data_IF_658089542309
#
_entry.id   IF_658089542309
#
_cell.length_a   1.000
_cell.length_b   1.000
_cell.length_c   1.000
_cell.angle_alpha   90.00
_cell.angle_beta   90.00
_cell.angle_gamma   90.00
#
_symmetry.space_group_name_H-M   'P 1'
#
loop_
_entity.id
_entity.type
_entity.pdbx_description
1 polymer ?
#
# COMPACT_ATOMS: atom_id res chain seq x y z
N UNK A 1 11.17 1.38 11.10
CA UNK A 1 10.56 0.37 12.64
C UNK A 1 11.95 0.42 13.20
N UNK A 2 11.84 1.07 14.75
CA UNK A 2 12.14 0.64 15.59
C UNK A 2 11.55 0.47 16.79
N UNK A 3 11.54 -0.82 16.90
CA UNK A 3 10.45 -1.37 18.07
C UNK A 3 11.34 -2.28 18.61
N UNK A 4 11.49 -2.64 19.79
CA UNK A 4 11.46 -3.41 21.08
C UNK A 4 13.34 -4.33 21.37
N UNK A 5 14.30 -3.91 20.59
CA UNK A 5 15.19 -4.19 21.88
C UNK A 5 14.49 -3.64 23.58
N UNK A 6 14.38 -4.49 23.95
CA UNK A 6 13.84 -4.79 25.74
C UNK A 6 14.36 -3.48 25.88
N UNK A 7 14.05 -1.84 26.36
CA UNK A 7 14.55 -0.70 27.45
C UNK A 7 14.25 -0.95 28.29
N UNK A 8 14.31 -1.62 29.38
CA UNK A 8 13.75 -1.70 30.30
C UNK A 8 14.70 -1.01 31.49
N UNK A 9 14.67 -1.17 32.86
CA UNK A 9 15.37 -0.60 34.13
C UNK A 9 16.90 -0.98 33.92
N UNK A 10 17.11 -1.92 33.19
CA UNK A 10 18.57 -3.09 33.01
C UNK A 10 19.37 -2.48 31.60
N UNK A 11 18.64 -2.37 30.60
CA UNK A 11 19.08 -2.84 29.59
C UNK A 11 18.86 -1.25 28.68
N UNK A 12 19.53 -0.11 28.90
CA UNK A 12 18.91 0.88 28.85
C UNK A 12 19.68 1.34 27.00
N UNK A 13 19.47 0.51 26.78
CA UNK A 13 20.23 0.73 24.78
C UNK A 13 19.95 1.57 24.11
N UNK A 14 19.97 2.77 24.72
CA UNK A 14 19.57 3.98 23.63
C UNK A 14 20.52 3.66 21.81
N UNK A 15 19.10 4.01 21.34
CA UNK A 15 19.57 3.90 20.01
C UNK A 15 20.32 5.15 19.58
N UNK A 16 21.41 5.22 19.07
CA UNK A 16 21.96 6.36 18.43
C UNK A 16 22.05 6.00 16.96
N UNK A 17 20.83 6.88 16.74
CA UNK A 17 19.89 7.38 15.69
C UNK A 17 20.80 8.51 15.01
N UNK A 18 21.16 8.39 13.42
CA UNK A 18 22.07 9.40 12.89
C UNK A 18 21.28 9.74 11.67
N UNK A 19 20.83 10.73 11.53
CA UNK A 19 19.53 11.17 10.17
C UNK A 19 20.49 12.26 9.42
N UNK A 20 20.20 11.58 8.31
CA UNK A 20 20.89 12.61 7.05
C UNK A 20 19.80 12.79 6.03
N UNK A 21 19.34 14.20 5.89
CA UNK A 21 18.94 14.39 4.92
C UNK A 21 19.39 14.66 3.32
N UNK A 22 19.89 13.82 2.22
CA UNK A 22 20.46 14.46 1.25
C UNK A 22 19.65 14.64 -0.11
N UNK A 23 19.46 16.24 -0.40
CA UNK A 23 19.01 16.95 -1.25
C UNK A 23 19.81 17.20 -2.54
N UNK A 24 19.08 15.96 -3.81
CA UNK A 24 19.99 15.77 -5.28
C UNK A 24 18.83 16.76 -6.17
N UNK A 25 19.46 17.53 -6.90
CA UNK A 25 18.78 18.52 -7.93
C UNK A 25 18.51 17.05 -9.02
N UNK A 26 17.87 17.41 -9.66
CA UNK A 26 17.83 16.36 -10.64
C UNK A 26 17.98 17.28 -12.15
N UNK A 27 19.03 17.45 -12.32
CA UNK A 27 19.51 17.90 -13.27
C UNK A 27 21.15 17.39 -13.24
N UNK A 28 21.83 16.22 -13.26
CA UNK A 28 23.07 15.65 -13.74
C UNK A 28 24.02 14.74 -12.50
N UNK A 29 23.30 13.82 -11.60
CA UNK A 29 24.04 13.23 -10.43
C UNK A 29 24.30 12.03 -11.41
N UNK A 30 25.49 11.50 -11.43
CA UNK A 30 26.25 10.47 -11.38
C UNK A 30 26.59 10.11 -10.70
N UNK A 31 26.35 9.22 -10.21
CA UNK A 31 26.85 9.08 -8.76
C UNK A 31 27.86 7.94 -9.26
N UNK A 32 29.00 7.94 -8.12
CA UNK A 32 30.53 7.12 -8.43
C UNK A 32 30.09 6.14 -7.79
N UNK A 33 29.92 4.52 -8.51
CA UNK A 33 29.92 3.52 -8.23
C UNK A 33 31.80 3.04 -7.89
N UNK A 34 31.98 3.67 -6.30
CA UNK A 34 33.43 2.91 -6.30
C UNK A 34 33.42 1.75 -5.39
N UNK A 35 33.55 0.72 -5.49
CA UNK A 35 33.30 -0.55 -5.05
C UNK A 35 32.79 -1.94 -5.41
N UNK A 36 33.36 -2.41 -6.50
CA UNK A 36 33.79 -3.91 -6.87
C UNK A 36 32.95 -4.86 -6.97
N UNK A 37 32.28 -5.17 -8.15
CA UNK A 37 32.03 -6.67 -8.68
C UNK A 37 31.33 -6.37 -10.19
N UNK A 38 32.51 -6.95 -10.66
CA UNK A 38 32.08 -7.18 -12.27
C UNK A 38 30.57 -7.93 -12.70
N UNK A 39 29.87 -7.43 -13.17
CA UNK A 39 28.66 -8.45 -14.12
C UNK A 39 28.72 -7.80 -14.98
N UNK A 40 28.61 -8.31 -16.47
CA UNK A 40 28.47 -8.15 -17.51
C UNK A 40 27.21 -7.57 -17.89
N UNK A 41 26.66 -5.94 -18.09
CA UNK A 41 25.82 -5.82 -18.95
C UNK A 41 25.98 -5.09 -20.14
N UNK A 42 26.31 -6.09 -21.14
CA UNK A 42 26.30 -4.94 -22.57
C UNK A 42 25.48 -4.19 -22.53
N UNK A 43 25.66 -2.91 -22.57
CA UNK A 43 24.11 -1.89 -22.60
C UNK A 43 25.04 -1.14 -24.48
N UNK A 44 24.32 -1.54 -24.97
CA UNK A 44 24.48 -0.47 -27.00
C UNK A 44 24.37 1.18 -26.31
N UNK A 45 25.44 1.53 -26.24
CA UNK A 45 25.61 3.20 -25.52
C UNK A 45 26.63 3.76 -27.41
N UNK A 46 25.70 4.33 -27.70
CA UNK A 46 26.52 5.64 -29.31
C UNK A 46 25.54 5.79 -30.12
N UNK A 47 25.81 6.91 -30.38
CA UNK A 47 24.67 7.96 -31.23
C UNK A 47 23.59 8.50 -30.62
N UNK A 48 23.27 9.34 -29.50
CA UNK A 48 22.34 10.26 -29.08
C UNK A 48 23.32 11.42 -28.41
N UNK A 49 24.36 11.87 -28.56
CA UNK A 49 25.06 13.33 -27.59
C UNK A 49 25.47 14.51 -28.66
N UNK A 50 24.44 14.54 -29.90
CA UNK A 50 24.39 15.93 -30.60
C UNK A 50 23.23 16.30 -30.70
N UNK A 51 22.12 16.20 -30.58
CA UNK A 51 20.53 16.57 -30.70
C UNK A 51 20.28 16.81 -29.27
N UNK A 52 20.43 17.63 -28.45
CA UNK A 52 19.83 18.39 -27.06
C UNK A 52 19.91 19.25 -26.62
N UNK A 53 20.44 20.17 -27.84
CA UNK A 53 20.40 21.83 -27.70
C UNK A 53 19.31 22.50 -28.26
N UNK A 54 18.09 22.98 -27.36
CA UNK A 54 16.76 23.68 -27.89
C UNK A 54 15.64 22.58 -27.71
N UNK A 55 15.15 21.79 -26.31
CA UNK A 55 13.81 21.37 -26.45
C UNK A 55 12.97 22.75 -25.00
N UNK A 56 11.74 23.09 -25.39
CA UNK A 56 10.93 23.53 -24.80
C UNK A 56 10.84 23.11 -23.33
N UNK A 57 10.97 23.48 -22.23
CA UNK A 57 10.35 22.93 -20.97
C UNK A 57 8.89 22.94 -21.50
N UNK A 58 8.46 21.59 -21.10
CA UNK A 58 6.75 21.31 -21.22
C UNK A 58 6.82 20.14 -21.52
N UNK A 59 6.87 18.76 -20.64
CA UNK A 59 6.95 17.45 -20.61
C UNK A 59 6.29 17.41 -19.34
N UNK A 60 5.20 16.72 -19.16
CA UNK A 60 4.36 16.55 -18.64
C UNK A 60 4.33 14.73 -18.01
N UNK A 61 4.86 14.55 -17.40
CA UNK A 61 5.40 12.99 -16.32
C UNK A 61 4.06 13.41 -15.48
N UNK A 62 3.07 12.39 -15.52
CA UNK A 62 2.15 12.36 -14.20
C UNK A 62 2.85 12.55 -12.76
N UNK A 63 4.28 12.44 -12.60
CA UNK A 63 5.26 12.88 -11.83
C UNK A 63 6.10 13.60 -11.80
N UNK A 64 6.41 14.35 -12.85
CA UNK A 64 7.83 15.17 -13.14
C UNK A 64 7.28 16.28 -11.82
N UNK A 65 6.48 16.99 -11.95
CA UNK A 65 6.55 18.02 -10.64
C UNK A 65 5.96 17.19 -9.58
N UNK A 66 6.79 17.68 -8.27
CA UNK A 66 6.22 17.68 -6.74
C UNK A 66 5.17 17.97 -6.56
N UNK A 67 4.47 17.58 -5.47
CA UNK A 67 2.89 17.74 -5.43
C UNK A 67 3.37 19.78 -4.41
N UNK A 68 2.75 20.48 -4.55
CA UNK A 68 2.68 22.27 -4.53
C UNK A 68 2.50 22.09 -2.80
N UNK A 69 1.50 21.23 -2.60
CA UNK A 69 1.22 20.96 -1.14
C UNK A 69 0.90 19.86 -0.92
N UNK A 70 1.19 19.53 0.33
CA UNK A 70 1.09 17.93 1.24
C UNK A 70 0.63 18.12 2.53
N UNK A 71 -0.50 17.66 2.83
CA UNK A 71 -1.33 17.84 3.59
C UNK A 71 -1.55 16.23 4.42
N UNK A 72 -0.87 16.42 5.67
CA UNK A 72 -0.83 14.76 6.69
C UNK A 72 -2.03 14.63 7.40
N UNK A 73 -3.10 13.37 6.72
CA UNK A 73 -3.77 12.79 7.28
C UNK A 73 -3.03 11.72 8.48
N UNK A 74 -3.13 11.94 9.44
CA UNK A 74 -2.94 11.37 10.89
C UNK A 74 -3.22 11.33 12.37
N UNK A 75 -2.76 10.79 12.70
CA UNK A 75 -3.02 10.79 14.59
C UNK A 75 -2.77 12.47 15.13
N UNK A 76 -3.45 12.52 16.89
CA UNK A 76 -2.88 13.53 17.55
C UNK A 76 -1.64 12.85 18.42
N UNK A 77 -0.48 13.84 18.64
CA UNK A 77 0.62 13.59 19.07
C UNK A 77 0.80 12.42 20.44
N UNK A 78 -0.46 12.38 21.28
CA UNK A 78 -0.61 12.01 22.91
C UNK A 78 -0.64 10.62 22.22
N UNK A 79 -0.41 9.78 21.71
CA UNK A 79 -0.33 8.43 21.32
C UNK A 79 0.08 7.79 20.08
N UNK A 80 1.71 8.72 19.48
CA UNK A 80 1.92 8.96 18.25
C UNK A 80 1.39 9.63 17.50
N UNK A 81 2.24 9.86 16.42
CA UNK A 81 1.23 10.47 15.07
C UNK A 81 0.35 9.31 13.99
N UNK A 82 0.42 8.11 14.60
CA UNK A 82 -0.12 8.02 13.68
C UNK A 82 -1.61 7.24 14.20
N UNK A 83 -2.76 7.32 13.11
CA UNK A 83 -3.93 6.31 13.77
C UNK A 83 -3.78 5.13 14.59
N UNK A 84 -4.41 4.82 15.09
CA UNK A 84 -4.42 3.57 16.07
C UNK A 84 -5.61 2.33 15.49
N UNK A 85 -5.70 1.71 14.56
CA UNK A 85 -6.93 0.93 13.99
C UNK A 85 -7.06 0.03 15.53
N UNK A 86 -8.10 -0.07 16.05
CA UNK A 86 -7.79 -1.06 17.18
C UNK A 86 -9.65 -1.74 17.55
N UNK A 87 -10.26 -1.86 16.46
CA UNK A 87 -11.22 -3.01 15.94
C UNK A 87 -11.55 -2.80 14.14
N UNK A 88 -12.53 -3.58 13.83
CA UNK A 88 -13.63 -3.73 12.74
C UNK A 88 -13.99 -2.41 12.15
N UNK A 89 -14.63 -1.76 14.12
CA UNK A 89 -15.56 -0.69 13.57
C UNK A 89 -14.47 0.80 13.53
N UNK A 90 -13.35 0.81 14.17
CA UNK A 90 -12.63 1.73 14.35
C UNK A 90 -11.94 2.26 13.06
N UNK A 91 -12.33 3.52 12.71
CA UNK A 91 -12.67 4.22 11.45
C UNK A 91 -11.61 5.96 11.97
N UNK A 92 -10.78 6.11 11.78
CA UNK A 92 -9.95 7.38 12.32
C UNK A 92 -10.14 8.26 11.11
N UNK A 93 -10.21 9.78 10.79
CA UNK A 93 -10.38 10.61 10.03
C UNK A 93 -10.25 11.89 10.13
N UNK A 94 -9.45 12.70 9.12
CA UNK A 94 -9.33 14.13 9.11
C UNK A 94 -10.26 14.97 8.49
N UNK A 95 -10.74 16.07 8.79
CA UNK A 95 -11.48 17.09 8.18
C UNK A 95 -10.43 18.35 7.49
N UNK A 96 -10.45 17.90 5.86
CA UNK A 96 -10.02 18.70 5.06
C UNK A 96 -10.52 19.53 4.22
N UNK A 97 -10.44 20.85 4.10
CA UNK A 97 -10.67 21.97 3.30
C UNK A 97 -9.55 22.01 1.67
N UNK A 98 -10.26 21.56 0.78
CA UNK A 98 -9.48 21.55 -0.41
C UNK A 98 -9.28 22.83 -1.25
N UNK A 99 -8.30 23.37 -1.05
CA UNK A 99 -7.58 24.63 -2.19
C UNK A 99 -8.76 24.44 -3.45
N UNK A 100 -9.55 25.49 -3.59
CA UNK A 100 -9.95 25.51 -4.93
C UNK A 100 -9.58 25.46 -6.30
N UNK A 101 -8.06 25.85 -6.34
CA UNK A 101 -7.39 25.56 -7.76
C UNK A 101 -6.55 23.99 -7.69
N UNK A 102 -7.12 22.77 -7.46
CA UNK A 102 -6.57 21.80 -6.74
C UNK A 102 -6.97 21.33 -8.32
N UNK A 103 -5.83 20.63 -8.79
CA UNK A 103 -5.98 20.18 -10.58
C UNK A 103 -5.96 18.71 -10.14
N UNK A 104 -4.97 18.61 -9.56
CA UNK A 104 -4.79 16.66 -9.15
C UNK A 104 -4.77 16.72 -7.94
N UNK A 105 -5.44 15.58 -6.87
CA UNK A 105 -4.81 14.52 -6.16
C UNK A 105 -4.71 13.34 -6.16
N UNK A 106 -3.54 12.80 -5.10
CA UNK A 106 -3.30 11.88 -5.12
C UNK A 106 -3.19 11.43 -3.66
N UNK A 107 -3.73 10.47 -2.93
CA UNK A 107 -3.83 9.90 -1.63
C UNK A 107 -2.78 9.11 -1.36
N UNK A 108 -1.50 8.90 -0.65
CA UNK A 108 -0.73 8.36 -0.27
C UNK A 108 -0.90 7.88 0.91
N UNK A 109 -1.20 6.00 1.22
CA UNK A 109 -1.43 5.33 2.50
C UNK A 109 -0.06 4.66 2.88
N UNK A 110 0.20 4.71 4.00
CA UNK A 110 1.03 4.40 5.04
C UNK A 110 0.39 3.28 6.11
N UNK A 111 0.83 2.08 5.83
CA UNK A 111 -0.23 1.06 6.36
C UNK A 111 1.29 0.27 7.46
N UNK A 112 1.10 -0.15 8.81
CA UNK A 112 1.69 -0.98 9.31
C UNK A 112 0.64 -1.93 10.83
N UNK A 113 0.59 -3.37 10.54
CA UNK A 113 0.44 -4.28 11.10
C UNK A 113 1.19 -4.88 12.29
N UNK A 114 0.62 -4.92 13.92
CA UNK A 114 1.04 -5.31 14.91
C UNK A 114 0.22 -6.62 15.38
N UNK A 115 0.95 -6.72 16.78
CA UNK A 115 0.12 -7.28 17.91
C UNK A 115 -0.12 -8.49 17.34
N UNK A 116 -1.44 -8.86 17.47
CA UNK A 116 -2.01 -10.25 17.00
C UNK A 116 -2.29 -10.52 15.81
N UNK A 117 -2.30 -9.07 14.58
CA UNK A 117 -2.28 -8.93 12.86
C UNK A 117 -1.38 -8.97 12.57
N UNK A 118 0.22 -8.84 13.33
CA UNK A 118 1.37 -8.84 13.12
C UNK A 118 1.64 -10.06 11.94
N UNK A 119 0.51 -11.38 12.32
CA UNK A 119 1.25 -12.55 10.92
C UNK A 119 -0.21 -12.26 10.54
N UNK A 120 -1.18 -11.64 10.32
CA UNK A 120 -2.32 -11.88 9.85
C UNK A 120 -2.82 -12.41 8.70
N UNK A 121 -1.97 -12.93 7.94
CA UNK A 121 -2.02 -13.21 6.63
C UNK A 121 -1.76 -15.29 6.90
N UNK A 122 -1.51 -15.68 8.35
CA UNK A 122 -1.66 -16.85 8.86
C UNK A 122 -3.32 -16.99 9.47
N UNK A 123 -3.58 -16.28 9.68
CA UNK A 123 -4.91 -16.24 10.84
C UNK A 123 -5.92 -17.20 10.54
N UNK A 124 -6.37 -18.22 11.86
CA UNK A 124 -7.40 -19.02 11.45
C UNK A 124 -8.80 -18.18 11.48
N UNK A 125 -9.99 -18.62 10.92
CA UNK A 125 -11.13 -18.40 12.02
C UNK A 125 -11.96 -18.32 13.06
N UNK A 126 -12.36 -17.21 13.47
CA UNK A 126 -12.98 -17.02 14.58
C UNK A 126 -13.75 -18.78 15.11
N UNK A 127 -14.28 -18.99 14.29
CA UNK A 127 -14.68 -20.37 14.90
C UNK A 127 -13.97 -21.50 15.11
N UNK A 128 -12.86 -21.72 14.78
CA UNK A 128 -11.78 -22.40 14.75
C UNK A 128 -11.16 -22.31 16.19
N UNK A 129 -10.95 -21.13 16.39
CA UNK A 129 -10.54 -20.95 17.65
C UNK A 129 -11.56 -20.77 19.20
N UNK A 130 -12.62 -21.00 18.78
CA UNK A 130 -13.82 -21.28 19.98
C UNK A 130 -14.18 -22.65 19.85
N UNK A 131 -14.15 -23.24 19.12
CA UNK A 131 -14.40 -24.83 18.66
C UNK A 131 -13.48 -25.31 19.82
N UNK A 132 -11.77 -25.28 19.80
CA UNK A 132 -10.89 -25.75 19.95
C UNK A 132 -10.31 -25.31 21.45
N UNK A 133 -11.18 -24.21 22.08
CA UNK A 133 -10.82 -23.79 23.30
C UNK A 133 -9.54 -22.85 22.87
N UNK A 134 -8.64 -22.17 21.82
CA UNK A 134 -7.53 -21.78 22.23
C UNK A 134 -7.44 -20.37 22.52
N UNK A 135 -6.74 -20.09 23.57
CA UNK A 135 -6.74 -18.80 24.44
C UNK A 135 -6.06 -17.41 23.29
N UNK A 136 -5.68 -18.02 21.99
CA UNK A 136 -5.37 -17.01 21.41
C UNK A 136 -6.65 -16.13 20.72
N UNK A 137 -5.98 -14.57 20.37
CA UNK A 137 -6.85 -13.86 19.88
C UNK A 137 -6.38 -13.53 18.41
N UNK A 138 -5.69 -14.18 17.76
CA UNK A 138 -4.95 -14.60 16.06
C UNK A 138 -6.23 -14.99 15.82
N UNK A 139 -7.64 -14.54 15.62
CA UNK A 139 -8.38 -14.69 14.71
C UNK A 139 -8.97 -13.87 13.16
N UNK A 140 -10.38 -13.62 13.16
CA UNK A 140 -10.57 -13.18 11.83
C UNK A 140 -10.42 -13.74 10.38
N UNK A 141 -9.46 -14.58 10.41
CA UNK A 141 -9.20 -15.68 9.43
C UNK A 141 -8.10 -14.32 8.87
N UNK A 142 -7.88 -15.33 6.93
CA UNK A 142 -6.37 -14.83 7.03
C UNK A 142 -7.14 -13.61 5.40
N UNK A 143 -7.53 -12.48 6.02
CA UNK A 143 -7.58 -11.47 5.23
C UNK A 143 -8.06 -10.07 5.80
N UNK A 144 -7.64 -9.15 5.40
CA UNK A 144 -7.54 -7.90 5.84
C UNK A 144 -7.35 -6.74 4.40
N UNK A 145 -8.26 -5.73 4.49
CA UNK A 145 -8.54 -4.61 3.41
C UNK A 145 -8.27 -3.51 4.19
N UNK A 146 -7.50 -2.81 3.69
CA UNK A 146 -7.62 -1.21 4.14
C UNK A 146 -8.38 -0.31 3.33
N UNK A 147 -9.10 0.29 3.52
CA UNK A 147 -10.36 1.36 2.82
C UNK A 147 -10.11 2.37 2.91
N UNK A 148 -10.17 3.66 2.24
CA UNK A 148 -10.07 5.23 2.21
C UNK A 148 -11.92 5.30 1.59
N UNK A 149 -11.89 6.32 2.73
CA UNK A 149 -13.26 7.41 2.39
C UNK A 149 -12.86 8.39 2.02
N UNK A 150 -13.92 9.43 1.54
CA UNK A 150 -14.22 10.44 1.35
C UNK A 150 -15.57 11.29 1.93
N UNK A 151 -16.22 11.53 2.78
CA UNK A 151 -17.51 11.68 3.45
C UNK A 151 -18.22 10.48 3.31
N UNK A 152 -17.61 9.42 3.94
CA UNK A 152 -18.23 8.12 4.50
C UNK A 152 -18.29 6.98 2.67
N UNK A 153 -18.24 7.94 1.32
CA UNK A 153 -17.97 7.00 0.39
C UNK A 153 -16.55 6.28 -0.36
N UNK A 154 -16.33 5.09 0.06
CA UNK A 154 -15.84 4.41 -0.77
C UNK A 154 -14.66 4.62 -1.88
N UNK A 155 -13.48 5.47 -1.39
CA UNK A 155 -12.61 5.96 -2.22
C UNK A 155 -11.44 5.12 -3.46
N UNK A 156 -11.03 4.10 -2.38
CA UNK A 156 -9.70 3.42 -2.41
C UNK A 156 -10.21 2.22 -0.89
N UNK A 157 -9.48 1.49 -1.73
CA UNK A 157 -9.33 0.22 -0.81
C UNK A 157 -7.45 -0.80 -1.14
N UNK A 158 -6.82 -1.64 -0.33
CA UNK A 158 -6.14 -2.31 -0.71
C UNK A 158 -5.73 -3.09 0.12
N UNK A 159 -5.40 -4.37 -0.43
CA UNK A 159 -4.92 -5.80 0.57
C UNK A 159 -3.79 -5.85 0.51
N UNK A 160 -3.24 -4.90 2.08
CA UNK A 160 -1.77 -4.90 1.98
C UNK A 160 -0.72 -5.59 1.83
N UNK A 161 0.68 -5.68 1.52
CA UNK A 161 1.30 -6.53 0.78
C UNK A 161 1.73 -7.42 2.63
N UNK A 162 1.75 -8.81 2.44
CA UNK A 162 2.29 -9.41 3.68
C UNK A 162 4.06 -9.59 4.20
N UNK A 163 4.36 -8.31 4.29
CA UNK A 163 5.52 -8.06 5.35
C UNK A 163 5.60 -8.98 6.05
N UNK A 164 7.05 -9.36 6.32
CA UNK A 164 7.61 -10.46 7.43
C UNK A 164 8.32 -9.71 7.87
N UNK A 165 8.16 -9.03 9.26
CA UNK A 165 9.15 -8.47 10.15
C UNK A 165 9.69 -9.69 10.41
N UNK A 166 10.74 -8.61 11.03
CA UNK A 166 12.31 -8.99 11.62
C UNK A 166 12.06 -10.44 12.58
N UNK A 167 12.50 -11.42 12.63
CA UNK A 167 11.90 -12.75 13.21
C UNK A 167 10.70 -12.97 13.97
N UNK A 168 9.77 -12.66 13.01
CA UNK A 168 8.35 -12.74 13.14
C UNK A 168 7.70 -14.18 13.43
N UNK A 169 8.24 -15.24 12.01
CA UNK A 169 7.71 -16.20 12.17
C UNK A 169 9.07 -17.45 12.93
N UNK A 170 9.89 -17.18 13.00
CA UNK A 170 11.19 -17.77 13.83
C UNK A 170 11.89 -16.80 13.94
N UNK A 171 11.65 -16.88 15.42
CA UNK A 171 12.72 -15.63 16.63
C UNK A 171 14.15 -15.67 16.70
N UNK A 172 14.78 -16.88 16.07
CA UNK A 172 16.12 -17.40 15.95
C UNK A 172 16.46 -16.32 14.18
N UNK A 173 15.49 -15.85 13.25
CA UNK A 173 15.86 -14.94 12.32
C UNK A 173 15.86 -13.11 12.65
N UNK A 174 16.20 -13.12 14.18
CA UNK A 174 16.53 -11.81 14.50
C UNK A 174 17.74 -11.15 14.02
N UNK A 175 18.41 -12.27 13.46
CA UNK A 175 19.85 -11.76 12.86
C UNK A 175 20.19 -13.05 12.26
N UNK A 176 20.59 -12.83 10.27
CA UNK A 176 21.30 -11.68 9.72
C UNK A 176 20.20 -12.06 8.59
N UNK A 177 19.16 -12.17 8.17
CA UNK A 177 17.97 -12.38 6.84
C UNK A 177 16.88 -11.47 7.26
N UNK A 178 16.66 -10.53 6.71
CA UNK A 178 15.38 -9.34 7.12
C UNK A 178 14.32 -9.96 5.73
N UNK A 179 12.98 -9.70 5.55
CA UNK A 179 12.22 -10.19 4.63
C UNK A 179 11.94 -9.01 4.05
N UNK A 180 11.33 -8.96 2.70
CA UNK A 180 11.38 -7.80 1.69
C UNK A 180 10.51 -6.92 2.32
N UNK A 181 10.39 -5.85 2.61
CA UNK A 181 9.61 -4.23 2.92
C UNK A 181 9.77 -4.05 4.48
N UNK A 182 10.65 -4.84 5.18
CA UNK A 182 10.95 -5.34 6.56
C UNK A 182 11.26 -4.07 7.21
N UNK A 183 11.73 -2.84 6.41
CA UNK A 183 12.42 -1.83 6.61
C UNK A 183 11.76 -0.38 6.29
N UNK A 184 11.26 -0.78 5.02
CA UNK A 184 10.72 0.20 4.03
C UNK A 184 9.65 -0.50 3.94
N UNK A 185 8.17 -0.44 4.53
CA UNK A 185 6.71 -0.86 4.06
C UNK A 185 6.61 -0.34 2.94
N UNK A 186 6.01 -0.83 2.08
CA UNK A 186 5.03 0.28 0.82
C UNK A 186 4.22 1.23 0.96
N UNK A 187 4.02 2.23 0.57
CA UNK A 187 2.96 3.33 0.96
C UNK A 187 1.84 3.08 -0.21
N UNK A 188 0.48 3.38 -0.44
CA UNK A 188 -0.46 3.16 -1.60
C UNK A 188 -1.15 4.55 -2.20
N UNK A 189 -0.85 4.30 -3.22
CA UNK A 189 -1.44 5.64 -4.04
C UNK A 189 -2.64 4.94 -4.41
N UNK A 190 -3.71 6.16 -3.82
CA UNK A 190 -5.24 7.01 -5.01
C UNK A 190 -5.28 7.60 -5.31
N UNK A 191 -5.29 7.86 -6.50
CA UNK A 191 -5.44 8.82 -7.27
C UNK A 191 -6.43 9.16 -7.24
N UNK A 192 -7.12 10.32 -5.98
CA UNK A 192 -8.61 11.41 -6.21
C UNK A 192 -8.81 11.89 -7.16
N UNK A 193 -8.11 12.71 -7.94
CA UNK A 193 -8.51 13.77 -8.86
C UNK A 193 -10.08 13.06 -9.57
N UNK A 194 -10.57 12.28 -9.59
CA UNK A 194 -11.88 12.25 -10.17
C UNK A 194 -13.12 12.35 -9.65
N UNK A 195 -12.21 12.92 -8.28
CA UNK A 195 -13.53 13.53 -7.28
C UNK A 195 -13.27 14.77 -6.85
N UNK A 196 -12.36 15.47 -7.71
CA UNK A 196 -12.41 16.92 -7.44
C UNK A 196 -13.66 17.65 -7.55
N UNK A 197 -14.65 17.19 -8.43
CA UNK A 197 -15.71 17.65 -8.75
C UNK A 197 -16.92 17.81 -7.34
N UNK A 198 -16.54 16.72 -6.44
CA UNK A 198 -17.20 16.63 -5.29
C UNK A 198 -16.08 17.82 -4.35
N UNK A 199 -15.17 17.78 -4.17
CA UNK A 199 -14.56 18.29 -3.28
C UNK A 199 -13.84 20.12 -3.36
N UNK A 200 -14.23 21.01 -4.07
CA UNK A 200 -14.30 21.60 -4.75
C UNK A 200 -15.05 23.08 -4.10
N UNK A 201 -16.07 22.86 -3.20
CA UNK A 201 -17.03 22.90 -2.85
C UNK A 201 -16.98 24.22 -1.98
N UNK A 202 -15.64 24.19 -1.17
CA UNK A 202 -15.23 25.36 -0.26
C UNK A 202 -15.52 24.65 1.25
N UNK A 203 -16.08 23.69 1.42
CA UNK A 203 -17.01 22.90 2.60
C UNK A 203 -15.05 22.24 3.24
N UNK A 204 -15.32 21.99 4.17
CA UNK A 204 -14.52 20.61 4.84
C UNK A 204 -15.28 19.47 4.55
N UNK A 205 -14.09 18.41 3.95
CA UNK A 205 -14.43 17.03 3.47
C UNK A 205 -13.66 15.97 4.29
N UNK A 206 -14.38 14.73 4.98
CA UNK A 206 -14.28 14.03 5.73
C UNK A 206 -13.15 12.82 5.10
N UNK A 207 -11.94 13.28 5.18
CA UNK A 207 -10.85 11.80 4.65
C UNK A 207 -11.17 10.85 5.75
N UNK A 208 -11.36 9.54 5.49
CA UNK A 208 -11.74 8.60 6.54
C UNK A 208 -10.44 7.00 6.21
N UNK A 209 -9.79 6.58 7.37
CA UNK A 209 -8.60 5.15 7.00
C UNK A 209 -9.36 4.20 7.86
N UNK A 210 -9.99 3.05 7.67
CA UNK A 210 -10.03 1.81 8.47
C UNK A 210 -9.62 0.48 8.22
N UNK A 211 -9.61 -0.68 8.41
CA UNK A 211 -9.30 -1.37 8.46
C UNK A 211 -10.34 -2.98 8.63
N UNK A 212 -10.63 -3.53 7.28
CA UNK A 212 -11.67 -4.62 7.09
C UNK A 212 -10.88 -6.12 7.81
N UNK A 213 -12.14 -6.38 8.60
CA UNK A 213 -11.46 -8.05 9.11
C UNK A 213 -10.06 -7.60 10.43
N UNK A 214 -9.87 -6.82 10.88
CA UNK A 214 -8.69 -5.81 11.81
C UNK A 214 -8.66 -6.52 13.13
N UNK A 215 -7.66 -6.85 13.49
CA UNK A 215 -7.24 -7.14 14.92
C UNK A 215 -6.34 -6.07 15.63
N UNK A 216 -6.54 -5.60 16.63
CA UNK A 216 -5.59 -4.97 17.78
C UNK A 216 -4.08 -5.24 17.33
N UNK A 217 -3.08 -4.12 16.92
CA UNK A 217 -3.21 -2.80 16.43
C UNK A 217 -3.07 -2.56 14.86
N UNK A 218 -3.24 -1.65 14.17
CA UNK A 218 -2.97 -1.44 13.13
C UNK A 218 -2.10 0.22 12.93
N UNK A 219 -2.10 0.30 12.61
CA UNK A 219 -1.10 1.87 12.32
C UNK A 219 -1.22 2.05 10.72
N UNK A 220 -1.91 3.14 10.76
CA UNK A 220 -2.55 3.69 9.37
C UNK A 220 -2.52 5.24 9.19
N UNK A 221 -1.85 6.11 8.17
CA UNK A 221 -1.77 7.29 8.15
C UNK A 221 -2.32 7.25 6.29
N UNK A 222 -2.12 8.73 6.00
CA UNK A 222 -2.07 9.40 4.60
C UNK A 222 -1.06 10.56 4.24
N UNK A 223 -1.38 10.86 3.02
CA UNK A 223 -0.27 11.80 2.67
C UNK A 223 -1.51 12.36 1.82
N UNK A 224 -2.15 13.55 1.70
CA UNK A 224 -2.88 13.99 0.32
C UNK A 224 -1.91 14.81 -0.40
N UNK A 225 -1.31 14.27 -1.46
CA UNK A 225 -0.29 15.30 -2.12
C UNK A 225 -1.19 16.14 -3.16
N UNK A 226 -1.27 17.22 -3.33
CA UNK A 226 -2.29 18.23 -4.08
C UNK A 226 -0.68 19.15 -5.21
N UNK A 227 -1.78 19.04 -6.07
CA UNK A 227 -1.09 19.79 -7.51
C UNK A 227 -2.19 21.30 -7.64
N UNK A 228 -1.39 22.43 -7.99
CA UNK A 228 -2.51 23.37 -8.13
C UNK A 228 -2.14 23.95 -9.24
N UNK A 229 -3.62 24.67 -10.15
CA UNK A 229 -3.21 25.64 -10.77
C UNK A 229 -2.69 26.86 -10.56
N UNK A 230 -1.52 27.36 -11.08
CA UNK A 230 -0.90 28.55 -10.47
C UNK A 230 -1.33 29.49 -11.26
N UNK A 231 -1.93 29.38 -12.31
CA UNK A 231 -2.77 30.11 -13.22
C UNK A 231 -4.11 31.09 -13.32
N UNK A 232 -4.72 29.92 -11.84
CA UNK A 232 -6.52 30.55 -11.54
C UNK A 232 -6.46 30.47 -10.38
N UNK A 233 -7.34 31.12 -9.26
CA UNK A 233 -7.52 30.98 -8.10
C UNK A 233 -8.46 29.93 -8.03
N UNK A 234 -8.84 29.29 -8.79
CA UNK A 234 -10.27 28.15 -9.07
C UNK A 234 -10.02 27.70 -10.24
N UNK A 235 -10.20 25.90 -10.62
CA UNK A 235 -10.47 25.35 -11.54
C UNK A 235 -12.12 24.59 -11.43
N UNK A 236 -12.40 24.62 -12.47
CA UNK A 236 -13.99 23.56 -12.20
C UNK A 236 -13.49 22.28 -12.94
N UNK A 237 -14.31 21.42 -12.05
CA UNK A 237 -14.27 20.38 -11.46
C UNK A 237 -15.91 19.67 -11.94
N UNK A 238 -16.04 18.06 -12.60
CA UNK A 238 -17.39 17.74 -12.37
C UNK A 238 -16.33 15.97 -12.36
N UNK A 239 -17.18 14.98 -10.94
CA UNK A 239 -17.16 13.88 -10.83
C UNK A 239 -18.04 13.18 -11.69
N UNK A 240 -17.81 12.60 -12.47
CA UNK A 240 -19.01 11.45 -13.32
C UNK A 240 -19.12 10.30 -12.50
N UNK A 241 -20.39 10.31 -12.16
CA UNK A 241 -21.64 9.44 -11.20
C UNK A 241 -20.19 8.11 -10.40
N UNK A 242 -19.79 8.17 -9.24
CA UNK A 242 -18.48 7.34 -9.46
C UNK A 242 -19.67 5.89 -8.78
N UNK A 243 -19.08 4.95 -9.26
CA UNK A 243 -19.86 3.20 -8.52
C UNK A 243 -18.56 2.83 -7.98
N UNK A 244 -19.29 2.30 -6.42
CA UNK A 244 -18.77 1.80 -5.43
C UNK A 244 -19.00 0.33 -5.56
N UNK A 245 -18.66 -0.85 -6.30
CA UNK A 245 -19.22 -1.72 -5.81
C UNK A 245 -18.68 -2.67 -4.92
N UNK A 246 -19.28 -3.37 -3.97
CA UNK A 246 -19.25 -4.32 -2.99
C UNK A 246 -17.40 -5.15 -3.25
N UNK A 247 -17.08 -5.28 -1.97
CA UNK A 247 -15.88 -6.58 -2.21
C UNK A 247 -17.04 -7.54 -2.50
N UNK A 248 -16.58 -9.00 -3.47
CA UNK A 248 -16.83 -10.05 -3.26
C UNK A 248 -16.14 -11.09 -2.80
N UNK A 249 -16.05 -11.13 -0.99
CA UNK A 249 -15.94 -12.55 -0.39
C UNK A 249 -16.27 -13.50 -0.27
N UNK A 250 -15.38 -14.83 -0.52
CA UNK A 250 -16.02 -16.28 -0.20
C UNK A 250 -14.90 -16.82 1.14
N UNK A 251 -15.56 -17.52 2.03
CA UNK A 251 -14.48 -18.29 2.99
C UNK A 251 -15.55 -19.77 3.17
N UNK A 252 -14.34 -20.38 2.95
CA UNK A 252 -14.50 -22.08 2.76
C UNK A 252 -13.74 -22.86 4.27
N UNK A 253 -14.51 -22.92 5.17
CA UNK A 253 -13.68 -23.58 6.21
C UNK A 253 -14.08 -25.03 6.52
N UNK A 254 -13.45 -26.17 6.56
CA UNK A 254 -13.09 -27.59 7.34
C UNK A 254 -12.47 -27.99 8.21
N UNK A 255 -12.78 -28.64 9.41
CA UNK A 255 -11.77 -28.57 10.40
C UNK A 255 -12.70 -29.94 11.33
N UNK A 256 -11.62 -30.72 11.72
CA UNK A 256 -12.11 -31.45 13.27
C UNK A 256 -10.84 -30.86 14.09
N UNK A 257 -10.97 -30.77 15.50
CA UNK A 257 -10.16 -30.42 16.02
C UNK A 257 -9.21 -29.62 15.66
N UNK A 258 -8.08 -29.60 16.00
CA UNK A 258 -6.59 -29.03 15.55
C UNK A 258 -6.57 -28.93 13.86
N UNK A 259 -6.98 -30.17 13.12
CA UNK A 259 -6.48 -30.56 12.21
C UNK A 259 -7.82 -29.71 11.13
N UNK A 260 -7.33 -28.94 10.02
CA UNK A 260 -8.54 -28.05 9.71
C UNK A 260 -7.75 -27.36 8.26
N UNK A 261 -8.72 -27.17 7.20
CA UNK A 261 -8.18 -25.58 6.21
C UNK A 261 -9.37 -24.64 6.10
N UNK A 262 -8.82 -24.22 5.71
CA UNK A 262 -9.38 -22.34 5.67
C UNK A 262 -8.98 -21.62 4.34
N UNK A 263 -10.07 -21.76 3.13
CA UNK A 263 -9.55 -20.90 2.04
C UNK A 263 -10.80 -19.42 1.81
N UNK A 264 -9.70 -18.08 1.40
CA UNK A 264 -10.87 -17.34 1.40
C UNK A 264 -10.18 -16.92 0.29
N UNK A 265 -11.61 -16.47 -0.92
CA UNK A 265 -11.43 -15.50 -1.96
C UNK A 265 -12.20 -14.28 -1.92
N UNK A 266 -10.77 -13.36 -2.52
CA UNK A 266 -11.71 -12.11 -2.66
C UNK A 266 -11.71 -11.28 -3.75
N UNK A 267 -12.15 -10.53 -4.06
CA UNK A 267 -12.51 -9.69 -5.72
C UNK A 267 -12.99 -8.29 -5.24
N UNK A 268 -12.29 -7.39 -5.88
CA UNK A 268 -12.67 -5.98 -5.78
C UNK A 268 -12.25 -5.45 -7.15
N UNK A 269 -13.47 -4.36 -7.68
CA UNK A 269 -13.06 -4.12 -8.81
C UNK A 269 -13.68 -2.45 -8.96
N UNK A 270 -13.20 -0.97 -8.90
CA UNK A 270 -13.57 0.01 -8.79
C UNK A 270 -13.05 0.95 -9.99
N UNK A 271 -14.20 1.66 -10.42
CA UNK A 271 -14.25 2.43 -11.95
C UNK A 271 -14.46 4.10 -10.98
N UNK A 272 -13.36 4.99 -11.85
CA UNK A 272 -13.77 6.41 -11.25
C UNK A 272 -13.25 7.24 -12.46
N UNK A 273 -14.32 8.08 -12.81
CA UNK A 273 -14.29 9.27 -13.82
C UNK A 273 -14.60 11.09 -13.18
N UNK A 274 -13.53 11.63 -13.79
CA UNK A 274 -13.93 12.80 -13.46
C UNK A 274 -13.04 13.76 -14.45
N UNK A 275 -13.30 14.83 -14.84
CA UNK A 275 -13.07 16.27 -14.75
C UNK A 275 -12.32 17.06 -14.37
N UNK A 276 -11.44 18.05 -15.20
CA UNK A 276 -11.17 19.13 -14.64
C UNK A 276 -10.65 20.05 -15.31
N UNK A 277 -10.83 21.26 -15.32
CA UNK A 277 -10.88 22.82 -16.37
C UNK A 277 -9.87 23.39 -15.43
N UNK A 278 -8.52 23.06 -15.74
CA UNK A 278 -7.45 24.96 -14.99
C UNK A 278 -7.24 25.22 -16.19
N UNK A 279 -6.46 26.32 -15.96
CA UNK A 279 -6.40 27.01 -16.90
C UNK A 279 -5.25 27.14 -17.70
N UNK A 280 -4.46 25.82 -17.91
CA UNK A 280 -3.60 25.17 -18.94
C UNK A 280 -4.17 24.30 -19.54
N UNK A 281 -5.59 23.67 -19.33
CA UNK A 281 -5.99 22.50 -20.05
C UNK A 281 -7.31 22.21 -19.57
N UNK A 282 -8.27 21.40 -20.44
CA UNK A 282 -9.47 20.30 -19.63
C UNK A 282 -9.01 18.69 -19.96
N UNK A 283 -8.79 18.38 -18.78
CA UNK A 283 -8.33 16.69 -18.70
C UNK A 283 -9.51 16.03 -17.76
N UNK A 284 -9.72 15.23 -18.63
CA UNK A 284 -10.26 13.89 -17.68
C UNK A 284 -9.56 12.74 -17.22
N UNK A 285 -9.95 12.49 -15.98
CA UNK A 285 -9.04 11.31 -15.39
C UNK A 285 -9.99 10.23 -15.05
N UNK A 286 -9.70 8.72 -15.80
CA UNK A 286 -9.70 7.62 -15.10
C UNK A 286 -9.03 7.09 -14.85
N UNK A 287 -9.62 6.12 -13.47
CA UNK A 287 -9.05 5.60 -12.15
C UNK A 287 -9.71 4.28 -12.53
N UNK A 288 -8.61 2.97 -12.49
CA UNK A 288 -9.17 1.46 -12.49
C UNK A 288 -8.65 0.91 -11.45
N UNK A 289 -8.96 0.26 -10.46
CA UNK A 289 -8.47 -0.21 -9.13
C UNK A 289 -9.13 -2.05 -9.53
N UNK A 290 -8.52 -3.27 -9.51
CA UNK A 290 -9.01 -4.54 -9.07
C UNK A 290 -7.90 -4.96 -8.25
N UNK A 291 -8.32 -6.03 -7.39
CA UNK A 291 -7.23 -6.62 -6.91
C UNK A 291 -8.45 -8.38 -6.84
N UNK A 292 -7.28 -9.44 -6.99
CA UNK A 292 -7.59 -10.57 -7.02
C UNK A 292 -7.10 -11.55 -5.57
N UNK A 293 -7.52 -11.19 -4.65
CA UNK A 293 -7.08 -12.30 -3.48
C UNK A 293 -7.30 -14.09 -3.23
N UNK A 294 -6.24 -14.72 -2.86
CA UNK A 294 -6.45 -15.57 -2.53
C UNK A 294 -5.79 -16.43 -1.38
N UNK A 295 -6.07 -16.79 -0.86
CA UNK A 295 -5.01 -17.66 0.59
C UNK A 295 -5.78 -18.72 1.52
N UNK A 296 -5.09 -19.83 1.23
CA UNK A 296 -5.23 -21.12 2.08
C UNK A 296 -4.12 -21.63 3.23
N UNK A 297 -5.20 -21.00 4.64
CA UNK A 297 -4.50 -21.84 5.78
C UNK A 297 -4.74 -23.03 6.09
N UNK A 298 -3.67 -24.22 6.80
CA UNK A 298 -4.08 -25.44 6.55
C UNK A 298 -3.36 -25.79 8.15
N UNK A 299 -4.40 -26.72 9.47
CA UNK A 299 -3.63 -27.47 10.02
C UNK A 299 -3.42 -28.68 10.21
N UNK A 300 -2.56 -29.56 10.15
CA UNK A 300 -2.23 -30.77 10.15
C UNK A 300 -1.54 -31.42 11.76
N UNK A 301 -1.56 -32.70 11.71
CA UNK A 301 -0.87 -33.10 12.68
C UNK A 301 -1.26 -32.68 14.21
N UNK A 302 -2.19 -32.56 14.15
CA UNK A 302 -3.18 -31.85 15.83
C UNK A 302 -2.57 -30.79 15.33
N UNK A 303 -2.14 -29.82 14.93
CA UNK A 303 -2.19 -28.57 14.84
C UNK A 303 -0.18 -28.14 15.14
N UNK A 304 0.53 -29.07 14.92
CA UNK A 304 1.82 -29.03 15.07
C UNK A 304 2.70 -28.54 13.00
N UNK A 305 1.63 -28.80 12.79
CA UNK A 305 2.19 -28.62 11.24
C UNK A 305 1.11 -27.65 10.58
N UNK A 306 1.71 -26.57 10.09
CA UNK A 306 1.21 -25.01 9.56
C UNK A 306 1.62 -24.80 8.00
N UNK A 307 0.51 -24.65 7.17
CA UNK A 307 0.46 -23.92 5.75
C UNK A 307 -0.08 -23.02 5.25
N UNK A 308 0.47 -21.88 4.81
CA UNK A 308 0.27 -20.91 3.93
C UNK A 308 0.05 -20.91 3.04
N UNK A 309 -0.79 -20.79 2.22
CA UNK A 309 -0.54 -20.45 0.70
C UNK A 309 -1.49 -19.00 0.44
N UNK A 310 -1.24 -17.92 0.01
CA UNK A 310 -1.58 -16.27 -0.40
C UNK A 310 -1.32 -16.27 -1.83
N UNK A 311 -2.45 -15.77 -2.77
CA UNK A 311 -1.90 -14.93 -3.51
C UNK A 311 -2.57 -13.74 -4.28
N UNK A 312 -2.23 -12.34 -3.95
CA UNK A 312 -2.64 -11.19 -3.94
C UNK A 312 -2.09 -11.13 -5.40
N UNK A 313 -3.24 -10.49 -6.68
CA UNK A 313 -3.18 -9.84 -7.76
C UNK A 313 -3.80 -8.54 -7.97
N UNK A 314 -2.91 -7.32 -8.23
CA UNK A 314 -3.72 -6.17 -8.39
C UNK A 314 -3.16 -5.43 -9.75
N UNK A 315 -4.09 -4.66 -10.15
CA UNK A 315 -4.08 -3.90 -11.18
C UNK A 315 -4.77 -2.44 -10.99
N UNK A 316 -3.92 -1.44 -11.19
CA UNK A 316 -4.37 0.00 -10.84
C UNK A 316 -3.97 0.42 -12.42
N UNK A 317 -5.00 1.29 -13.21
CA UNK A 317 -4.75 2.16 -13.96
C UNK A 317 -5.37 3.33 -14.00
N UNK A 318 -4.60 4.24 -14.61
CA UNK A 318 -4.38 5.87 -14.42
C UNK A 318 -4.59 5.90 -16.14
N UNK A 319 -6.03 6.13 -16.85
CA UNK A 319 -5.78 7.32 -17.89
C UNK A 319 -6.69 8.44 -17.66
N UNK A 320 -5.54 9.52 -18.35
CA UNK A 320 -6.04 10.85 -19.11
C UNK A 320 -6.17 11.19 -19.99
N UNK A 321 -6.87 11.76 -20.35
CA UNK A 321 -7.30 12.40 -21.84
C UNK A 321 -7.91 13.98 -21.89
N UNK A 322 -7.42 14.50 -23.26
CA UNK A 322 -7.64 16.07 -22.97
C UNK A 322 -9.45 15.66 -23.55
N UNK A 323 -9.99 16.92 -23.63
CA UNK A 323 -11.03 17.55 -23.97
C UNK A 323 -11.59 16.74 -25.62
N UNK A 324 -10.98 16.62 -26.57
CA UNK A 324 -10.86 15.89 -27.87
C UNK A 324 -10.80 14.50 -27.43
N UNK A 325 -10.64 13.99 -26.77
CA UNK A 325 -10.20 12.41 -26.20
C UNK A 325 -9.27 12.03 -26.45
N UNK A 326 -8.01 12.64 -27.02
CA UNK A 326 -6.55 12.05 -27.02
C UNK A 326 -6.13 11.98 -25.94
N UNK A 327 -5.34 10.75 -25.85
CA UNK A 327 -4.57 9.97 -24.67
C UNK A 327 -3.80 11.43 -24.50
N UNK A 328 -3.77 11.68 -23.74
CA UNK A 328 -2.24 12.44 -22.64
C UNK A 328 -2.04 11.21 -22.17
N UNK A 329 -1.68 10.61 -21.07
CA UNK A 329 -1.44 9.52 -20.26
C UNK A 329 -2.22 8.73 -19.88
N UNK A 330 -1.27 7.66 -19.62
CA UNK A 330 -1.67 6.22 -18.89
C UNK A 330 -0.51 5.77 -18.22
N UNK A 331 -0.97 5.43 -17.04
CA UNK A 331 -0.27 4.85 -15.93
C UNK A 331 -1.03 3.53 -15.84
N UNK A 332 -0.27 2.38 -15.88
CA UNK A 332 -0.71 0.81 -15.73
C UNK A 332 0.18 0.09 -14.55
N UNK A 333 -0.30 0.04 -13.15
CA UNK A 333 0.65 -0.92 -12.27
C UNK A 333 0.01 -2.29 -12.05
N UNK A 334 0.84 -3.38 -12.22
CA UNK A 334 0.49 -4.55 -11.85
C UNK A 334 1.14 -5.10 -10.92
N UNK A 335 0.60 -5.93 -10.03
CA UNK A 335 1.45 -6.31 -8.58
C UNK A 335 1.18 -7.39 -8.81
N UNK A 336 1.77 -8.28 -8.29
CA UNK A 336 1.42 -9.89 -7.40
C UNK A 336 2.70 -10.28 -6.76
N UNK A 337 2.25 -10.62 -5.73
CA UNK A 337 2.82 -10.99 -4.24
C UNK A 337 2.34 -11.99 -4.02
N UNK A 338 2.92 -13.49 -4.23
CA UNK A 338 2.76 -14.58 -3.72
C UNK A 338 3.60 -15.14 -2.01
N UNK A 339 2.55 -15.51 -1.48
CA UNK A 339 3.23 -15.83 -0.24
C UNK A 339 3.01 -17.61 0.38
N UNK A 340 3.83 -17.92 0.42
CA UNK A 340 4.03 -19.38 0.77
C UNK A 340 4.97 -19.71 2.48
N UNK A 341 4.27 -20.10 2.94
CA UNK A 341 4.91 -20.07 4.47
C UNK A 341 4.53 -21.89 4.70
N UNK A 342 5.45 -22.43 5.40
CA UNK A 342 5.24 -23.84 5.81
C UNK A 342 6.15 -24.09 7.30
N UNK A 343 5.55 -24.37 8.47
CA UNK A 343 5.97 -24.55 9.70
C UNK A 343 5.61 -25.79 10.41
N UNK A 344 6.64 -26.76 11.03
CA UNK A 344 5.80 -27.53 11.62
C UNK A 344 7.18 -27.68 13.05
N UNK A 345 6.29 -28.49 14.11
CA UNK A 345 7.00 -28.27 15.35
C UNK A 345 6.77 -29.70 15.71
N UNK A 346 8.23 -30.01 15.90
CA UNK A 346 8.18 -31.41 16.51
C UNK A 346 9.04 -31.73 18.33
N UNK A 347 8.62 -32.77 19.06
CA UNK A 347 9.16 -32.70 20.31
C UNK A 347 10.43 -32.69 19.85
N UNK A 348 11.64 -32.03 21.09
CA UNK A 348 12.52 -32.11 20.89
C UNK A 348 12.98 -32.93 22.48
N UNK A 349 14.00 -33.54 22.78
CA UNK A 349 15.04 -33.92 24.32
C UNK A 349 14.52 -32.80 24.67
N UNK A 350 14.32 -33.26 26.46
CA UNK A 350 14.15 -32.21 27.57
C UNK A 350 13.42 -30.99 28.20
N UNK A 351 12.57 -31.20 27.55
CA UNK A 351 11.38 -29.87 27.58
C UNK A 351 11.80 -29.18 26.21
N UNK A 352 12.68 -29.47 25.15
CA UNK A 352 12.85 -28.79 23.68
C UNK A 352 12.01 -28.79 23.02
N UNK A 353 12.20 -28.48 21.65
CA UNK A 353 11.61 -28.33 20.66
C UNK A 353 11.90 -28.12 19.87
N UNK A 354 11.96 -29.05 18.35
CA UNK A 354 12.38 -28.58 17.07
C UNK A 354 11.78 -27.56 16.54
N UNK A 355 11.80 -26.59 15.74
CA UNK A 355 11.13 -25.82 14.65
C UNK A 355 11.77 -25.95 12.99
N UNK A 356 11.11 -26.82 12.36
CA UNK A 356 11.50 -26.47 10.74
C UNK A 356 10.41 -25.59 10.32
N UNK A 357 11.23 -24.76 9.49
CA UNK A 357 10.21 -23.58 8.70
C UNK A 357 10.74 -23.52 7.63
N UNK A 358 10.19 -23.37 6.35
CA UNK A 358 10.56 -22.88 4.85
C UNK A 358 8.95 -21.71 4.63
N UNK A 359 10.13 -20.88 4.24
CA UNK A 359 9.42 -19.41 3.85
C UNK A 359 9.92 -18.91 2.11
N UNK A 360 8.52 -18.84 1.26
CA UNK A 360 8.83 -17.86 0.14
C UNK A 360 7.92 -16.95 -0.11
N UNK A 361 8.37 -15.47 0.06
CA UNK A 361 7.70 -14.67 -0.11
C UNK A 361 8.42 -13.92 -1.87
N UNK A 362 7.87 -13.63 -2.41
CA UNK A 362 8.13 -13.44 -3.97
C UNK A 362 7.10 -12.06 -4.02
N UNK A 363 7.36 -10.92 -4.84
CA UNK A 363 7.15 -10.01 -5.34
C UNK A 363 7.62 -9.65 -7.27
N UNK A 364 6.32 -9.55 -7.71
CA UNK A 364 6.97 -8.71 -9.25
C UNK A 364 5.84 -7.72 -9.03
N UNK A 365 6.29 -6.35 -9.69
CA UNK A 365 5.66 -5.36 -10.03
C UNK A 365 6.05 -4.84 -11.51
N UNK A 366 5.04 -5.32 -12.25
CA UNK A 366 5.03 -4.34 -13.23
C UNK A 366 4.34 -3.58 -13.68
N UNK A 367 5.03 -2.05 -13.39
CA UNK A 367 4.89 -0.02 -14.55
C UNK A 367 5.21 -0.22 -16.07
N UNK A 368 3.87 0.55 -16.56
CA UNK A 368 3.77 0.46 -17.82
C UNK A 368 3.09 2.06 -17.89
N UNK A 369 4.09 2.79 -18.77
CA UNK A 369 3.83 4.46 -18.52
C UNK A 369 3.60 4.42 -20.20
N UNK A 370 2.59 5.28 -20.88
CA UNK A 370 2.68 5.73 -22.22
C UNK A 370 1.85 7.19 -21.96
N UNK A 371 2.93 7.90 -23.14
CA UNK A 371 2.49 9.18 -22.75
C UNK A 371 2.60 9.57 -24.21
N UNK A 372 1.71 10.39 -24.65
CA UNK A 372 1.96 11.24 -25.70
C UNK A 372 2.59 12.78 -25.49
N UNK A 373 3.63 12.87 -26.23
CA UNK A 373 4.82 13.95 -26.12
C UNK A 373 4.23 15.27 -26.68
N UNK A 374 2.96 15.42 -27.71
CA UNK A 374 2.54 16.35 -27.66
C UNK A 374 0.91 16.41 -27.95
N UNK A 375 0.34 17.17 -26.70
CA UNK A 375 -1.08 17.67 -26.38
C UNK A 375 -0.86 18.86 -26.54
N UNK A 376 -1.09 19.47 -27.66
CA UNK A 376 -1.20 20.82 -27.87
C UNK A 376 -2.67 21.71 -27.02
N UNK A 377 -2.67 21.83 -26.00
CA UNK A 377 -3.96 22.59 -25.17
C UNK A 377 -3.77 23.79 -25.68
N UNK A 378 -4.89 24.27 -26.97
CA UNK A 378 -5.10 25.17 -27.92
C UNK A 378 -6.28 25.83 -27.15
#
# INVERSE_FOLDING_TARGET
MLETNAVDNVHTGGYLVNVSLLYYNHSGVRVPLSGAAKSSVIVYREAIDSVNRQKPKNSLNLYESPADLIIPISGIRNKGFWFRIESVSDVHSKGIQIPRNTQKAVLEVYVSFHGNDEFWYSNPPDSYLRMNNLTTERGHGAYREVFVTIDDNLVGSVVPFPVIFTGGFNRLFWQPVVAIGAFNLPSYDFDVTPFLGLLLDRKIHIFGLGVIDSIPFWLVDANLHLWLDHGSSAVEAKTVEPHFPAVSIQRRSSFKLLNGSFKIVAKRKNQFMGWVRSSGCNLTTHVSYEFKFRSSVKFKENGTYKSVVQTVKTKTQVKVVSEIGSLVNRASVKGNYPLTIVSSTLPGSKKKYILDSNECLSFSEREIVERLLFVLCI
#
